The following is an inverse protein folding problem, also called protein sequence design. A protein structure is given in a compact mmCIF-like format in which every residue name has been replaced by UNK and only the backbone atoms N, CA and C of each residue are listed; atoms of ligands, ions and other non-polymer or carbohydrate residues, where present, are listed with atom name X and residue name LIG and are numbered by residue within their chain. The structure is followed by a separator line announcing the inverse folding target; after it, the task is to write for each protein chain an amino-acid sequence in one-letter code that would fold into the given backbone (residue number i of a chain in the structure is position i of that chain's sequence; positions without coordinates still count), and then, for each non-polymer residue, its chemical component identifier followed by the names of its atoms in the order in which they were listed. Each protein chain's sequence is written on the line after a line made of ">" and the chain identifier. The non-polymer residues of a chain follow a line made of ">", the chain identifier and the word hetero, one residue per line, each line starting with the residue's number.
data_IF_097706696771
#
_entry.id   IF_097706696771
#
_cell.length_a   1.000
_cell.length_b   1.000
_cell.length_c   1.000
_cell.angle_alpha   90.00
_cell.angle_beta   90.00
_cell.angle_gamma   90.00
#
_symmetry.space_group_name_H-M   'P 1'
#
loop_
_entity.id
_entity.type
_entity.pdbx_description
1 polymer ?
#
# COMPACT_ATOMS: atom_id res chain seq x y z
N UNK A 1 -21.52 18.45 -4.98
CA UNK A 1 -21.86 16.97 -4.76
C UNK A 1 -22.39 16.45 -6.54
N UNK A 2 -22.20 15.70 -7.44
CA UNK A 2 -23.15 15.32 -8.80
C UNK A 2 -22.80 14.10 -8.83
N UNK A 3 -23.94 13.84 -9.10
CA UNK A 3 -24.29 12.20 -9.60
C UNK A 3 -24.36 12.00 -10.64
N UNK A 4 -24.11 10.60 -11.36
CA UNK A 4 -24.24 10.11 -12.60
C UNK A 4 -24.44 8.57 -12.83
N UNK A 5 -25.35 7.99 -13.00
CA UNK A 5 -26.24 6.62 -13.63
C UNK A 5 -24.84 5.87 -14.09
N UNK A 6 -23.98 6.41 -14.65
CA UNK A 6 -23.15 5.37 -15.68
C UNK A 6 -21.51 6.38 -15.55
N UNK A 7 -20.38 5.70 -15.44
CA UNK A 7 -19.10 5.83 -15.73
C UNK A 7 -19.14 6.26 -16.27
N UNK A 8 -19.61 6.73 -18.27
CA UNK A 8 -19.32 7.29 -19.55
C UNK A 8 -19.71 8.40 -18.82
N UNK A 9 -21.13 8.54 -18.75
CA UNK A 9 -21.57 9.86 -18.27
C UNK A 9 -20.67 10.58 -17.39
N UNK A 10 -20.30 9.54 -16.41
CA UNK A 10 -19.63 10.62 -15.15
C UNK A 10 -18.41 11.00 -16.08
N UNK A 11 -17.51 10.47 -17.01
CA UNK A 11 -16.40 10.74 -17.87
C UNK A 11 -16.17 11.67 -18.71
N UNK A 12 -17.73 12.01 -19.55
CA UNK A 12 -18.06 13.14 -20.28
C UNK A 12 -18.20 13.93 -19.86
N UNK A 13 -18.82 14.37 -18.69
CA UNK A 13 -18.91 15.46 -17.45
C UNK A 13 -17.36 16.13 -16.89
N UNK A 14 -16.66 14.95 -16.72
CA UNK A 14 -15.13 15.37 -16.23
C UNK A 14 -14.13 15.57 -16.36
N UNK A 15 -14.19 15.41 -18.51
CA UNK A 15 -12.85 15.25 -19.14
C UNK A 15 -12.97 16.64 -19.30
N UNK A 16 -13.63 17.86 -19.23
CA UNK A 16 -13.63 19.14 -20.16
C UNK A 16 -13.07 20.21 -18.98
N UNK A 17 -13.36 19.33 -17.26
CA UNK A 17 -13.00 20.06 -16.03
C UNK A 17 -11.57 19.33 -15.92
N UNK A 18 -11.06 18.54 -15.73
CA UNK A 18 -9.70 17.47 -15.30
C UNK A 18 -9.05 17.50 -15.95
N UNK A 19 -9.16 17.34 -17.72
CA UNK A 19 -8.35 16.57 -18.62
C UNK A 19 -7.85 18.33 -18.93
N UNK A 20 -6.46 19.20 -17.74
CA UNK A 20 -6.14 20.51 -18.36
C UNK A 20 -5.02 20.00 -17.43
N UNK A 21 -3.99 20.79 -17.76
CA UNK A 21 -2.59 20.75 -17.57
C UNK A 21 -2.46 21.78 -16.68
N UNK A 22 -1.87 21.74 -15.24
CA UNK A 22 -1.92 22.42 -14.28
C UNK A 22 -0.54 23.69 -14.41
N UNK A 23 -1.09 25.01 -14.22
CA UNK A 23 -0.14 25.70 -13.95
C UNK A 23 1.45 25.42 -13.30
N UNK A 24 2.68 25.63 -13.87
CA UNK A 24 3.74 25.80 -12.93
C UNK A 24 3.50 26.95 -11.69
N UNK A 25 3.74 25.83 -10.53
CA UNK A 25 3.81 26.31 -9.31
C UNK A 25 4.57 26.07 -8.43
N UNK A 26 5.51 26.69 -7.53
CA UNK A 26 6.24 26.32 -6.23
C UNK A 26 5.95 27.10 -5.24
N UNK A 27 5.44 26.23 -4.37
CA UNK A 27 5.20 26.96 -2.86
C UNK A 27 5.75 26.34 -1.50
N UNK A 28 5.94 27.50 -0.74
CA UNK A 28 6.64 26.65 0.53
C UNK A 28 5.04 26.62 1.56
N UNK A 29 5.28 25.61 1.81
CA UNK A 29 3.85 25.08 2.81
C UNK A 29 4.15 25.01 4.26
N UNK A 30 5.42 25.12 4.81
CA UNK A 30 6.21 25.24 6.06
C UNK A 30 7.39 25.24 5.72
N UNK A 31 8.59 25.91 6.81
CA UNK A 31 9.74 25.72 6.54
C UNK A 31 10.67 24.36 6.24
N UNK A 32 11.19 24.66 5.18
CA UNK A 32 11.79 23.30 4.44
C UNK A 32 10.63 22.28 3.21
N UNK A 33 9.63 22.76 3.78
CA UNK A 33 8.56 22.05 3.35
C UNK A 33 7.88 22.54 1.60
N UNK A 34 8.13 22.42 0.70
CA UNK A 34 7.65 23.04 -0.53
C UNK A 34 7.01 22.18 -1.61
N UNK A 35 5.78 22.20 -1.99
CA UNK A 35 4.75 21.72 -3.66
C UNK A 35 5.39 22.01 -4.63
N UNK A 36 5.57 21.46 -5.48
CA UNK A 36 5.65 21.82 -6.87
C UNK A 36 4.56 21.37 -7.35
N UNK A 37 3.97 21.87 -8.29
CA UNK A 37 3.11 21.67 -9.61
C UNK A 37 3.90 21.66 -11.14
N UNK A 38 3.75 21.00 -11.47
CA UNK A 38 3.66 20.97 -13.31
C UNK A 38 3.11 20.31 -13.83
N UNK A 39 2.67 20.54 -15.26
CA UNK A 39 2.30 18.95 -16.08
C UNK A 39 3.39 19.25 -16.93
N UNK A 40 3.66 17.75 -17.46
CA UNK A 40 4.74 16.91 -17.46
C UNK A 40 4.34 16.40 -18.81
N UNK A 41 5.15 16.44 -20.09
CA UNK A 41 4.98 15.80 -21.18
C UNK A 41 5.41 14.34 -21.05
N UNK A 42 3.92 13.54 -21.76
CA UNK A 42 4.40 12.35 -22.18
C UNK A 42 4.29 11.62 -23.65
N UNK A 43 4.99 10.81 -23.61
CA UNK A 43 5.04 10.02 -25.60
C UNK A 43 3.41 10.58 -26.39
N UNK A 44 3.75 10.51 -27.16
CA UNK A 44 2.13 10.97 -28.40
C UNK A 44 1.23 12.15 -27.79
N UNK A 45 2.27 13.12 -27.23
CA UNK A 45 1.32 14.64 -26.92
C UNK A 45 0.53 14.28 -25.52
N UNK A 46 0.15 13.42 -25.33
CA UNK A 46 -0.56 13.02 -23.74
C UNK A 46 0.12 13.80 -22.35
N UNK A 47 -0.19 14.29 -21.33
CA UNK A 47 0.71 15.09 -20.41
C UNK A 47 -0.01 14.25 -19.24
N UNK A 48 1.11 14.53 -18.08
CA UNK A 48 0.49 13.96 -16.55
C UNK A 48 0.86 15.11 -15.75
N UNK A 49 -0.53 15.60 -14.60
CA UNK A 49 0.06 16.49 -13.94
C UNK A 49 1.29 15.95 -12.31
N UNK A 50 2.01 16.60 -12.32
CA UNK A 50 3.14 16.27 -11.59
C UNK A 50 2.66 17.28 -9.96
N UNK A 51 2.43 16.36 -8.86
CA UNK A 51 2.43 17.43 -7.49
C UNK A 51 3.78 16.72 -7.03
N UNK A 52 4.35 17.31 -6.31
CA UNK A 52 5.97 16.83 -5.85
C UNK A 52 6.29 17.62 -4.50
N UNK A 53 5.89 16.99 -3.36
CA UNK A 53 6.16 17.10 -2.19
C UNK A 53 7.39 17.26 -1.66
N UNK A 54 8.30 18.19 -1.53
CA UNK A 54 9.90 18.25 -1.09
C UNK A 54 10.28 18.14 0.42
N UNK A 55 11.23 17.60 1.06
CA UNK A 55 11.11 17.86 2.27
C UNK A 55 12.82 17.84 2.41
N UNK A 56 13.06 18.15 3.66
CA UNK A 56 14.60 18.48 4.12
C UNK A 56 14.52 18.51 5.76
N UNK A 57 15.47 17.97 6.43
CA UNK A 57 15.78 18.26 7.83
C UNK A 57 15.76 19.39 8.44
N UNK A 58 14.49 19.69 9.33
CA UNK A 58 14.20 19.49 10.02
C UNK A 58 13.03 18.70 10.24
N UNK A 59 12.32 19.11 9.02
CA UNK A 59 10.71 18.40 8.84
C UNK A 59 10.87 16.75 9.27
N UNK A 60 9.97 16.43 9.60
CA UNK A 60 9.84 15.02 10.01
C UNK A 60 8.76 14.23 9.23
N UNK A 61 8.91 12.96 8.88
CA UNK A 61 7.65 12.14 8.07
C UNK A 61 6.72 11.31 9.13
N UNK A 62 5.83 11.01 9.16
CA UNK A 62 5.15 9.58 9.52
C UNK A 62 4.55 8.46 9.07
N UNK A 63 4.88 7.45 9.57
CA UNK A 63 3.82 6.17 8.65
C UNK A 63 2.71 6.59 9.95
N UNK A 64 1.40 6.60 9.49
CA UNK A 64 0.63 6.39 10.50
C UNK A 64 -0.63 5.78 9.72
N UNK A 65 -1.48 4.90 10.43
CA UNK A 65 -2.38 4.12 10.28
C UNK A 65 -3.75 4.04 10.37
N UNK A 66 -4.81 4.41 10.05
CA UNK A 66 -5.94 4.58 10.12
C UNK A 66 -7.45 3.04 10.10
N UNK A 67 -7.83 2.64 11.49
CA UNK A 67 -8.85 1.56 11.82
C UNK A 67 -10.04 2.18 12.24
N UNK A 68 -11.16 2.26 11.59
CA UNK A 68 -11.37 2.10 10.47
C UNK A 68 -10.85 2.57 9.21
N UNK A 69 -10.53 2.36 7.81
CA UNK A 69 -10.04 2.79 6.94
C UNK A 69 -10.78 4.25 5.74
N UNK A 70 -9.98 5.57 6.13
CA UNK A 70 -10.56 7.15 6.04
C UNK A 70 -9.75 7.74 4.54
N UNK A 71 -10.20 8.39 3.80
CA UNK A 71 -9.34 9.41 3.16
C UNK A 71 -8.75 10.08 3.49
N UNK A 72 -7.43 10.20 2.64
CA UNK A 72 -6.08 10.75 2.87
C UNK A 72 -6.93 12.26 3.02
N UNK A 73 -7.60 12.74 2.80
CA UNK A 73 -8.27 14.34 3.39
C UNK A 73 -9.18 14.27 4.65
N UNK A 74 -9.64 13.02 4.69
CA UNK A 74 -10.26 12.97 6.04
C UNK A 74 -9.04 13.03 7.36
N UNK A 75 -8.16 11.92 6.94
CA UNK A 75 -7.01 11.96 7.77
C UNK A 75 -6.17 12.91 8.30
N UNK A 76 -6.30 13.87 7.24
CA UNK A 76 -5.69 15.32 7.15
C UNK A 76 -6.26 16.26 8.05
N UNK A 77 -7.59 16.30 8.01
CA UNK A 77 -8.46 17.23 9.09
C UNK A 77 -8.34 17.08 10.28
N UNK A 78 -8.46 15.10 10.44
CA UNK A 78 -7.55 14.83 12.39
C UNK A 78 -6.46 14.95 12.58
N UNK A 79 -5.67 15.61 11.69
CA UNK A 79 -4.34 15.40 12.00
C UNK A 79 -3.64 16.90 12.31
N UNK A 80 -2.31 17.55 12.61
CA UNK A 80 -1.59 18.64 12.35
C UNK A 80 -0.51 18.67 11.32
N UNK A 81 -0.90 17.55 10.18
CA UNK A 81 0.16 17.71 9.80
C UNK A 81 0.15 18.70 8.46
N UNK A 82 1.28 19.02 7.87
CA UNK A 82 0.81 19.96 6.83
C UNK A 82 0.94 19.22 5.33
N UNK A 83 1.32 18.06 5.33
CA UNK A 83 1.29 17.18 4.04
C UNK A 83 0.64 16.29 4.52
N UNK A 84 -0.11 15.65 4.09
CA UNK A 84 -0.91 13.88 4.06
C UNK A 84 -1.03 13.50 2.65
N UNK A 85 -0.25 12.03 2.47
CA UNK A 85 -0.95 11.10 1.35
C UNK A 85 -0.79 9.88 1.56
N UNK A 86 -1.71 9.37 0.48
CA UNK A 86 -1.77 7.55 0.98
C UNK A 86 -0.42 6.65 1.24
N UNK A 87 -0.50 5.55 1.67
CA UNK A 87 0.69 4.90 1.98
C UNK A 87 0.91 3.70 1.56
N UNK A 88 0.97 2.60 1.95
CA UNK A 88 1.23 1.47 0.76
C UNK A 88 0.37 0.31 0.76
N UNK A 89 0.31 -0.54 0.08
CA UNK A 89 -1.11 -1.10 -0.18
C UNK A 89 -1.68 -2.13 0.83
N UNK A 90 -3.00 -1.94 0.81
CA UNK A 90 -3.92 -2.94 1.94
C UNK A 90 -5.07 -3.75 0.63
N UNK A 91 -5.75 -4.60 1.97
CA UNK A 91 -7.30 -4.80 1.13
C UNK A 91 -8.37 -3.91 2.07
N UNK A 92 -9.14 -3.90 1.12
CA UNK A 92 -10.32 -3.31 1.69
C UNK A 92 -11.69 -4.05 2.76
N UNK A 93 -11.47 -3.83 3.66
CA UNK A 93 -12.81 -4.47 4.15
C UNK A 93 -14.25 -5.15 3.49
N UNK A 94 -14.79 -4.45 2.33
CA UNK A 94 -15.29 -5.17 1.58
C UNK A 94 -15.38 -6.49 0.94
N UNK A 95 -14.14 -6.35 0.84
CA UNK A 95 -13.34 -7.97 0.54
C UNK A 95 -13.13 -8.93 1.24
N UNK A 96 -13.23 -8.72 2.84
CA UNK A 96 -13.03 -9.71 3.97
C UNK A 96 -14.43 -9.80 3.94
N UNK A 97 -15.29 -10.19 3.72
CA UNK A 97 -16.90 -10.33 4.24
C UNK A 97 -16.70 -10.81 6.00
N UNK A 98 -15.48 -11.32 6.78
CA UNK A 98 -15.21 -11.86 7.65
C UNK A 98 -15.10 -10.60 8.73
N UNK A 99 -14.53 -9.92 8.04
CA UNK A 99 -13.73 -8.59 9.06
C UNK A 99 -14.28 -7.58 8.86
N UNK A 100 -14.50 -6.60 9.63
CA UNK A 100 -14.88 -5.39 9.46
C UNK A 100 -13.23 -4.13 9.22
N UNK A 101 -12.13 -5.13 9.19
CA UNK A 101 -11.10 -4.12 9.23
C UNK A 101 -10.09 -4.99 8.02
N UNK A 102 -9.89 -3.31 7.32
CA UNK A 102 -8.49 -3.58 6.58
C UNK A 102 -7.12 -3.90 6.70
N UNK A 103 -6.79 -5.02 6.23
CA UNK A 103 -5.64 -5.37 6.22
C UNK A 103 -4.60 -4.95 5.09
N UNK A 104 -3.39 -4.76 5.98
CA UNK A 104 -2.23 -4.37 4.98
C UNK A 104 -1.37 -5.57 4.26
N UNK A 105 -1.26 -5.38 2.75
CA UNK A 105 -0.34 -6.50 2.50
C UNK A 105 0.94 -6.35 2.75
N UNK A 106 0.86 -7.70 2.87
CA UNK A 106 2.41 -8.01 3.45
C UNK A 106 2.80 -7.74 4.94
N UNK A 107 3.90 -6.88 4.94
CA UNK A 107 4.42 -6.24 5.74
C UNK A 107 4.18 -5.00 6.61
N UNK A 108 3.07 -5.22 7.74
CA UNK A 108 2.93 -3.99 8.55
C UNK A 108 3.23 -3.76 9.90
N UNK A 109 4.13 -2.88 10.65
CA UNK A 109 4.77 -2.58 11.66
C UNK A 109 4.01 -1.43 12.23
N UNK A 110 3.37 -1.34 13.39
CA UNK A 110 2.50 -0.14 13.43
C UNK A 110 2.94 0.23 15.20
N UNK A 111 3.07 1.19 15.59
CA UNK A 111 3.36 1.50 17.11
C UNK A 111 4.63 0.39 18.02
N UNK A 112 6.12 0.51 16.89
CA UNK A 112 6.74 -0.53 17.17
C UNK A 112 6.70 -1.77 17.24
N UNK A 113 5.23 -2.29 16.84
CA UNK A 113 4.73 -3.94 17.03
C UNK A 113 4.17 -4.17 15.57
N UNK A 114 4.83 -5.89 15.54
CA UNK A 114 4.25 -5.89 13.96
C UNK A 114 2.84 -6.41 14.02
N UNK A 115 1.95 -6.08 13.10
CA UNK A 115 0.59 -6.18 12.53
C UNK A 115 0.39 -7.30 11.58
N UNK A 116 1.58 -7.52 10.70
CA UNK A 116 1.62 -8.72 9.30
C UNK A 116 2.80 -8.98 9.42
N UNK A 117 3.09 -10.31 9.13
CA UNK A 117 4.11 -10.73 8.42
C UNK A 117 4.20 -10.37 6.61
N UNK A 118 5.58 -10.44 5.86
CA UNK A 118 5.99 -10.43 4.81
C UNK A 118 5.54 -12.13 4.43
N UNK A 119 5.03 -12.53 3.64
CA UNK A 119 5.03 -13.50 2.61
C UNK A 119 5.84 -14.13 1.60
N UNK A 120 6.59 -13.09 1.02
CA UNK A 120 7.58 -12.87 0.06
C UNK A 120 8.39 -11.68 0.11
N UNK A 121 9.74 -11.94 -0.20
CA UNK A 121 10.23 -10.96 -0.43
C UNK A 121 9.91 -9.52 -0.89
N UNK A 122 10.35 -8.36 -0.57
CA UNK A 122 9.65 -7.20 -1.12
C UNK A 122 10.48 -6.21 -0.51
N UNK A 123 10.49 -4.97 -0.68
CA UNK A 123 10.71 -3.30 -0.36
C UNK A 123 9.28 -3.33 0.65
N UNK A 124 10.07 -3.13 1.45
CA UNK A 124 9.44 -1.59 3.14
C UNK A 124 9.82 -0.67 2.73
N UNK A 125 8.45 0.99 3.21
CA UNK A 125 8.94 1.85 3.72
C UNK A 125 9.25 2.06 5.19
N UNK A 126 10.23 2.13 5.88
CA UNK A 126 10.52 2.44 7.29
C UNK A 126 10.45 3.39 7.79
N UNK A 127 9.66 3.95 9.03
CA UNK A 127 9.84 5.10 9.42
C UNK A 127 11.10 4.23 11.05
N UNK A 128 12.36 5.27 10.91
CA UNK A 128 12.66 5.54 12.51
C UNK A 128 13.28 7.25 12.54
N UNK A 129 12.54 7.20 13.92
CA UNK A 129 12.83 9.24 14.28
C UNK A 129 12.40 9.96 13.48
N UNK A 130 11.14 9.73 12.97
CA UNK A 130 10.66 10.72 11.95
C UNK A 130 11.14 10.78 10.57
N UNK A 131 12.25 9.57 9.90
CA UNK A 131 12.89 9.74 8.90
C UNK A 131 12.34 8.54 8.13
N UNK A 132 12.31 8.31 7.02
CA UNK A 132 11.74 7.39 6.18
C UNK A 132 12.75 7.14 5.51
N UNK A 133 13.05 5.68 5.07
CA UNK A 133 13.91 5.06 4.37
C UNK A 133 12.69 3.81 3.75
N UNK A 134 13.77 4.15 2.42
CA UNK A 134 13.78 2.17 1.61
C UNK A 134 14.10 1.11 1.90
N UNK A 135 13.97 -0.03 2.18
CA UNK A 135 13.99 -1.03 2.95
C UNK A 135 13.88 -2.71 2.43
N UNK A 136 15.06 -3.07 1.16
CA UNK A 136 15.12 -4.44 0.99
C UNK A 136 14.27 -5.33 2.23
N UNK A 137 13.48 -6.22 2.41
CA UNK A 137 13.09 -6.83 3.70
C UNK A 137 13.20 -8.34 2.62
N UNK A 138 13.44 -9.36 3.37
CA UNK A 138 13.64 -10.85 2.83
C UNK A 138 12.46 -11.26 3.97
N UNK A 139 11.64 -11.94 3.03
CA UNK A 139 10.22 -12.71 4.03
C UNK A 139 10.99 -13.86 4.63
N UNK A 140 11.94 -13.44 5.95
CA UNK A 140 12.63 -14.40 7.08
C UNK A 140 12.92 -13.79 8.02
N UNK A 141 12.77 -14.95 9.37
CA UNK A 141 13.09 -13.86 10.76
C UNK A 141 13.74 -15.04 11.55
N UNK A 142 13.49 -14.63 12.98
CA UNK A 142 13.19 -15.26 14.19
C UNK A 142 11.87 -14.73 14.82
N UNK A 143 11.26 -15.69 15.27
CA UNK A 143 10.49 -15.59 15.82
C UNK A 143 10.51 -16.72 17.63
N UNK A 144 9.63 -16.53 18.71
CA UNK A 144 9.63 -17.39 19.51
C UNK A 144 7.77 -18.28 19.53
N UNK A 145 7.59 -19.12 19.48
CA UNK A 145 6.38 -19.75 19.87
C UNK A 145 6.01 -20.36 20.50
N UNK A 146 5.77 -19.74 22.39
CA UNK A 146 5.46 -20.52 23.40
C UNK A 146 6.50 -20.11 24.11
N UNK A 147 7.97 -20.88 24.20
CA UNK A 147 9.21 -20.37 25.18
C UNK A 147 10.03 -21.02 23.87
N UNK A 148 9.97 -21.37 22.86
CA UNK A 148 10.95 -21.96 22.22
C UNK A 148 11.21 -21.14 20.75
N UNK A 149 12.45 -20.65 20.81
CA UNK A 149 12.47 -19.98 19.21
C UNK A 149 12.92 -20.34 17.67
N UNK A 150 12.62 -19.97 16.86
CA UNK A 150 11.98 -20.43 15.85
C UNK A 150 12.41 -19.95 15.09
N UNK A 151 13.21 -20.04 13.64
CA UNK A 151 13.28 -19.55 12.45
C UNK A 151 12.11 -19.79 11.55
N UNK A 152 11.39 -18.18 10.81
CA UNK A 152 10.33 -18.44 10.21
C UNK A 152 11.10 -17.65 8.79
N UNK A 153 10.08 -18.15 7.52
CA UNK A 153 10.33 -17.86 6.55
C UNK A 153 8.62 -17.83 5.86
N UNK A 154 8.18 -16.57 5.05
CA UNK A 154 7.26 -16.50 3.80
C UNK A 154 7.01 -17.72 3.11
N UNK A 155 5.64 -18.02 2.85
CA UNK A 155 5.39 -18.84 2.45
C UNK A 155 5.42 -19.19 0.45
N UNK A 156 6.05 -17.57 0.31
CA UNK A 156 6.26 -17.52 -1.15
C UNK A 156 7.60 -17.47 -1.47
N UNK A 157 8.85 -17.40 -0.28
CA UNK A 157 9.73 -17.69 -0.79
C UNK A 157 10.69 -19.25 -0.66
N UNK A 158 12.22 -19.12 -1.04
CA UNK A 158 12.87 -20.50 -1.23
C UNK A 158 13.57 -20.85 0.34
N UNK A 159 13.57 -20.02 1.77
CA UNK A 159 14.22 -19.78 2.12
C UNK A 159 13.48 -20.80 3.18
N UNK A 160 14.43 -21.65 3.73
CA UNK A 160 14.74 -22.49 4.71
C UNK A 160 14.40 -22.40 6.05
N UNK A 161 13.26 -22.88 6.86
CA UNK A 161 12.49 -22.21 7.72
C UNK A 161 12.09 -23.65 8.53
N UNK A 162 11.72 -23.55 9.76
CA UNK A 162 10.93 -24.57 11.04
C UNK A 162 9.90 -23.88 10.62
N UNK A 163 9.34 -23.06 10.49
CA UNK A 163 7.82 -22.29 10.25
C UNK A 163 7.90 -21.50 9.39
N UNK A 164 6.37 -21.52 8.44
CA UNK A 164 5.97 -20.67 7.05
C UNK A 164 4.88 -19.81 7.59
N UNK A 165 5.24 -18.10 7.50
CA UNK A 165 4.68 -17.35 7.46
C UNK A 165 3.13 -17.31 6.54
N UNK A 166 2.35 -17.27 6.40
CA UNK A 166 1.06 -17.41 5.26
C UNK A 166 0.28 -15.98 5.75
N UNK A 167 0.49 -14.69 5.20
CA UNK A 167 -0.08 -13.51 5.57
C UNK A 167 -1.47 -13.26 3.92
N UNK A 168 -1.94 -12.42 4.50
CA UNK A 168 -3.14 -11.65 3.55
C UNK A 168 -2.75 -11.24 2.19
N UNK A 169 -1.44 -11.35 1.84
CA UNK A 169 -0.97 -11.00 0.20
C UNK A 169 -0.75 -12.26 -0.37
N UNK A 170 -1.25 -13.86 0.26
CA UNK A 170 -1.67 -15.05 -0.17
C UNK A 170 -3.23 -15.17 -1.08
N UNK A 171 -4.03 -14.16 -1.11
CA UNK A 171 -5.40 -13.58 -2.07
C UNK A 171 -4.78 -13.19 -2.96
N UNK A 172 -5.17 -14.21 -4.20
CA UNK A 172 -4.55 -13.92 -5.95
C UNK A 172 -6.00 -13.04 -5.90
N UNK A 173 -5.50 -11.42 -6.41
CA UNK A 173 -7.13 -10.82 -7.04
C UNK A 173 -6.82 -11.12 -8.40
N UNK A 174 -7.63 -11.95 -8.39
CA UNK A 174 -8.01 -12.41 -10.06
C UNK A 174 -8.72 -10.98 -10.77
N UNK A 175 -8.06 -10.56 -11.74
CA UNK A 175 -9.17 -9.73 -12.55
C UNK A 175 -10.02 -10.61 -13.81
N UNK A 176 -11.15 -11.05 -13.10
CA UNK A 176 -11.53 -11.45 -14.32
C UNK A 176 -12.92 -10.81 -15.05
N UNK A 177 -12.75 -10.50 -16.54
CA UNK A 177 -13.72 -9.51 -17.17
C UNK A 177 -15.20 -10.28 -16.40
N UNK A 178 -16.10 -9.53 -16.05
CA UNK A 178 -17.33 -10.12 -15.79
C UNK A 178 -17.63 -10.10 -17.29
N UNK A 179 -18.47 -10.96 -17.95
CA UNK A 179 -18.73 -11.05 -19.17
C UNK A 179 -20.39 -10.70 -19.37
N UNK A 180 -21.15 -10.18 -18.28
CA UNK A 180 -22.01 -9.50 -18.11
C UNK A 180 -21.96 -7.98 -18.20
N UNK A 181 -21.08 -7.29 -18.23
CA UNK A 181 -21.00 -5.69 -17.50
C UNK A 181 -19.94 -5.13 -18.24
N UNK A 182 -18.62 -6.25 -18.78
CA UNK A 182 -17.40 -5.70 -19.20
C UNK A 182 -16.40 -5.19 -17.97
N UNK A 183 -16.87 -4.85 -17.03
CA UNK A 183 -16.12 -4.61 -15.75
C UNK A 183 -15.47 -5.57 -15.73
N UNK A 184 -14.09 -5.29 -14.92
CA UNK A 184 -13.04 -6.46 -14.64
C UNK A 184 -13.70 -6.15 -12.87
N UNK A 185 -14.34 -7.79 -12.52
CA UNK A 185 -14.02 -7.90 -11.21
C UNK A 185 -13.28 -8.27 -10.51
N UNK A 186 -12.85 -8.09 -9.36
CA UNK A 186 -11.80 -8.59 -8.57
C UNK A 186 -12.76 -9.24 -7.92
N UNK A 187 -12.01 -10.81 -8.11
CA UNK A 187 -12.07 -11.78 -7.69
C UNK A 187 -11.14 -12.02 -6.43
N UNK A 188 -11.15 -12.03 -5.54
CA UNK A 188 -10.45 -12.69 -4.01
C UNK A 188 -10.60 -13.93 -4.13
N UNK A 189 -9.87 -14.94 -4.82
CA UNK A 189 -10.05 -16.31 -5.10
C UNK A 189 -9.32 -16.47 -3.06
N UNK A 190 -10.51 -16.76 -2.82
CA UNK A 190 -10.48 -16.70 -1.25
C UNK A 190 -8.99 -17.55 -0.94
N UNK A 191 -8.53 -16.67 0.11
CA UNK A 191 -7.20 -17.58 0.51
C UNK A 191 -7.59 -18.70 1.06
N UNK A 192 -7.72 -19.51 0.92
CA UNK A 192 -8.38 -20.67 1.45
C UNK A 192 -7.06 -21.32 0.89
N UNK A 193 -6.26 -21.52 2.20
CA UNK A 193 -5.03 -22.43 2.51
C UNK A 193 -6.08 -23.70 1.86
N UNK A 194 -5.39 -24.20 0.81
CA UNK A 194 -5.65 -25.93 0.86
C UNK A 194 -4.39 -26.41 1.49
N UNK A 195 -3.96 -26.64 2.71
CA UNK A 195 -2.88 -27.51 3.72
C UNK A 195 -3.48 -28.84 2.63
N UNK A 196 -2.96 -28.99 1.98
CA UNK A 196 -2.74 -30.67 1.43
C UNK A 196 -1.63 -31.07 2.51
N UNK A 197 -2.01 -31.14 3.63
CA UNK A 197 -1.25 -31.34 4.80
C UNK A 197 -1.24 -32.87 4.91
N UNK A 198 -0.50 -33.94 3.56
CA UNK A 198 -0.43 -35.37 3.06
C UNK A 198 0.66 -35.54 4.45
N UNK A 199 1.21 -34.71 5.43
CA UNK A 199 2.15 -35.09 6.43
C UNK A 199 1.63 -34.68 7.70
N UNK A 200 1.33 -35.61 8.75
CA UNK A 200 0.37 -35.85 10.30
C UNK A 200 1.74 -34.81 11.42
N UNK A 201 2.91 -34.50 11.01
CA UNK A 201 3.78 -33.23 11.05
C UNK A 201 3.63 -32.07 11.63
N UNK A 202 2.90 -31.64 10.66
CA UNK A 202 2.43 -29.97 10.37
C UNK A 202 0.65 -29.76 10.65
N UNK A 203 0.68 -28.25 11.70
CA UNK A 203 -0.78 -28.09 11.60
C UNK A 203 -0.58 -26.25 10.98
N UNK A 204 -1.62 -25.88 10.61
CA UNK A 204 -1.62 -24.60 10.25
C UNK A 204 -2.26 -23.70 11.34
N UNK A 205 -2.04 -22.69 12.03
CA UNK A 205 -2.57 -21.92 13.01
C UNK A 205 -2.73 -20.39 13.03
N UNK A 206 -4.15 -20.19 12.63
CA UNK A 206 -4.37 -18.58 12.81
C UNK A 206 -4.31 -18.32 14.57
N UNK A 207 -3.78 -16.74 14.24
CA UNK A 207 -3.07 -16.35 15.14
C UNK A 207 -3.66 -14.72 14.99
N UNK A 208 -4.31 -13.99 15.78
CA UNK A 208 -4.85 -12.60 16.55
C UNK A 208 -3.83 -11.90 17.03
N UNK A 209 -3.63 -10.29 16.61
CA UNK A 209 -2.63 -9.54 17.42
C UNK A 209 -3.15 -9.07 18.92
N UNK A 210 -2.46 -9.25 19.78
CA UNK A 210 -2.95 -8.31 21.58
C UNK A 210 -2.56 -7.03 21.63
N UNK A 211 -3.07 -6.18 22.24
CA UNK A 211 -2.55 -5.06 22.57
C UNK A 211 -1.50 -4.88 22.74
N UNK A 212 -0.47 -6.28 23.80
CA UNK A 212 0.68 -5.89 24.23
C UNK A 212 1.53 -6.02 23.16
N UNK A 213 1.48 -6.56 21.78
CA UNK A 213 2.04 -6.52 20.59
C UNK A 213 2.85 -8.08 20.32
N UNK A 214 2.00 -8.52 20.83
CA UNK A 214 2.21 -10.37 20.69
C UNK A 214 0.79 -10.86 19.98
N UNK A 215 1.26 -12.20 19.28
CA UNK A 215 -0.03 -12.61 18.49
C UNK A 215 -0.71 -14.06 19.92
N UNK A 216 -1.84 -14.33 19.54
CA UNK A 216 -2.00 -15.52 20.35
C UNK A 216 -2.65 -16.47 19.71
N UNK A 217 -2.66 -17.71 19.45
CA UNK A 217 -3.36 -18.91 18.55
C UNK A 217 -4.53 -18.56 19.00
N UNK A 218 -5.62 -18.98 17.65
CA UNK A 218 -7.27 -18.86 17.98
C UNK A 218 -7.31 -19.55 17.56
N UNK A 219 -7.08 -20.05 16.24
CA UNK A 219 -7.76 -21.49 15.87
C UNK A 219 -6.25 -22.09 15.45
N UNK A 220 -7.01 -23.70 14.97
CA UNK A 220 -5.66 -24.92 14.88
C UNK A 220 -6.26 -25.69 13.65
N UNK A 221 -5.52 -25.70 12.35
CA UNK A 221 -6.41 -27.16 11.48
C UNK A 221 -4.90 -27.87 11.22
N UNK A 222 -5.58 -28.94 11.55
CA UNK A 222 -4.20 -30.27 11.30
C UNK A 222 -4.76 -30.89 9.77
N UNK A 223 -5.69 -30.59 9.29
CA UNK A 223 -6.24 -31.14 8.35
C UNK A 223 -7.25 -30.26 7.18
N UNK A 224 -7.53 -29.82 5.85
CA UNK A 224 -8.28 -28.79 5.60
C UNK A 224 -7.76 -27.74 5.28
N UNK A 225 -8.91 -26.41 5.54
CA UNK A 225 -8.65 -25.02 5.13
C UNK A 225 -8.83 -24.24 6.52
N UNK A 226 -7.82 -23.04 6.27
CA UNK A 226 -8.09 -22.21 7.64
C UNK A 226 -8.16 -20.63 6.58
N UNK A 227 -9.43 -20.25 6.73
CA UNK A 227 -9.69 -18.91 6.60
C UNK A 227 -8.76 -17.65 7.17
N UNK A 228 -8.42 -17.20 6.28
CA UNK A 228 -7.10 -16.19 6.03
C UNK A 228 -6.99 -15.12 7.03
N UNK A 229 -8.28 -14.47 6.20
CA UNK A 229 -9.00 -13.62 6.43
C UNK A 229 -10.06 -13.27 7.92
N UNK A 230 -9.69 -14.62 8.81
CA UNK A 230 -10.38 -14.16 9.88
C UNK A 230 -9.40 -14.54 10.87
N UNK A 231 -7.72 -13.72 10.59
CA UNK A 231 -6.28 -14.02 11.07
C UNK A 231 -5.82 -12.93 10.56
N UNK A 232 -4.90 -12.35 11.96
CA UNK A 232 -3.96 -11.53 11.23
C UNK A 232 -2.91 -11.85 11.20
N UNK A 233 -2.79 -13.36 11.20
CA UNK A 233 -1.07 -14.02 10.75
C UNK A 233 -1.85 -15.37 10.73
N UNK A 234 -1.35 -16.33 9.81
CA UNK A 234 -1.69 -18.03 9.64
C UNK A 234 -0.22 -18.37 9.75
N UNK A 235 0.03 -19.70 10.58
CA UNK A 235 1.41 -20.04 10.54
C UNK A 235 1.35 -21.36 10.53
N UNK A 236 2.29 -21.60 9.64
CA UNK A 236 2.37 -23.27 9.08
C UNK A 236 3.48 -23.64 10.11
N UNK A 237 3.18 -24.41 11.27
CA UNK A 237 4.27 -24.90 12.12
C UNK A 237 4.06 -26.50 12.42
N UNK A 238 5.13 -26.87 12.94
CA UNK A 238 4.94 -28.47 13.62
C UNK A 238 4.04 -28.57 14.77
N UNK A 239 3.23 -29.55 14.26
CA UNK A 239 2.03 -30.42 15.10
C UNK A 239 2.13 -29.77 17.13
N UNK A 240 3.14 -30.43 17.16
CA UNK A 240 3.29 -30.80 18.87
C UNK A 240 3.42 -29.63 19.26
N UNK A 241 3.96 -27.89 18.59
CA UNK A 241 3.63 -26.65 18.54
C UNK A 241 2.54 -25.92 18.45
N UNK A 242 1.61 -26.01 17.79
CA UNK A 242 0.33 -25.93 17.60
C UNK A 242 -0.56 -25.73 19.17
N UNK A 243 -0.39 -25.35 19.90
CA UNK A 243 -1.72 -24.94 20.74
C UNK A 243 -2.20 -24.05 20.67
N UNK A 244 -3.59 -23.82 21.51
CA UNK A 244 -4.41 -23.15 21.29
C UNK A 244 -4.19 -22.34 22.43
N UNK A 245 -4.07 -20.44 22.03
CA UNK A 245 -3.51 -20.10 23.73
C UNK A 245 -1.92 -19.74 22.98
N UNK A 246 -1.28 -19.80 22.41
CA UNK A 246 -0.10 -20.06 22.24
C UNK A 246 0.25 -18.79 22.08
N UNK A 247 1.52 -18.13 22.82
CA UNK A 247 1.77 -17.03 22.76
C UNK A 247 3.26 -17.43 21.79
N UNK A 248 2.97 -16.24 20.40
CA UNK A 248 4.18 -15.74 19.22
C UNK A 248 4.43 -14.41 19.35
N UNK A 249 5.78 -14.09 19.25
CA UNK A 249 6.63 -13.07 19.33
C UNK A 249 7.24 -13.23 18.55
N UNK A 250 7.05 -11.80 17.63
CA UNK A 250 7.97 -11.86 16.37
C UNK A 250 9.62 -10.86 16.79
N UNK A 251 10.83 -11.37 16.40
CA UNK A 251 12.42 -10.84 16.92
C UNK A 251 12.62 -9.94 15.55
N UNK A 252 12.69 -10.89 14.31
CA UNK A 252 13.00 -9.72 13.20
C UNK A 252 12.65 -10.18 11.87
N UNK A 253 12.61 -9.61 11.03
CA UNK A 253 12.33 -9.48 9.77
C UNK A 253 12.92 -9.02 8.70
N UNK A 254 14.02 -10.04 7.68
CA UNK A 254 14.94 -9.94 7.42
C UNK A 254 16.16 -8.86 8.43
N UNK A 255 16.47 -7.99 7.63
CA UNK A 255 17.56 -6.96 8.44
C UNK A 255 16.87 -6.26 9.48
N UNK A 256 15.11 -5.99 10.05
CA UNK A 256 14.76 -5.41 10.74
C UNK A 256 14.74 -6.41 11.87
N UNK A 257 15.24 -5.43 13.23
CA UNK A 257 15.21 -5.63 14.60
C UNK A 257 14.28 -5.22 14.78
N UNK A 258 13.53 -6.15 15.36
CA UNK A 258 12.13 -5.71 15.74
C UNK A 258 12.38 -4.97 17.57
N UNK A 259 12.03 -3.73 17.40
CA UNK A 259 12.38 -3.35 18.64
C UNK A 259 11.94 -1.29 18.39
N UNK A 260 12.34 -1.06 19.80
CA UNK A 260 11.63 0.55 19.65
C UNK A 260 12.12 1.30 18.76
N UNK A 261 13.29 1.26 17.64
CA UNK A 261 13.96 2.16 16.81
C UNK A 261 12.94 1.91 15.40
N UNK A 262 11.74 0.89 15.30
CA UNK A 262 11.18 0.91 14.04
C UNK A 262 9.62 1.42 14.54
N UNK A 263 9.44 2.84 14.44
CA UNK A 263 8.15 3.39 14.92
C UNK A 263 6.96 2.65 13.65
N UNK A 264 6.95 2.49 12.82
CA UNK A 264 6.82 1.82 11.61
C UNK A 264 6.83 1.42 10.56
N UNK A 265 6.49 0.75 9.34
CA UNK A 265 6.96 -0.09 8.45
C UNK A 265 5.60 -0.45 7.85
N UNK A 266 5.64 -0.42 6.38
CA UNK A 266 4.42 -0.96 5.24
C UNK A 266 5.30 -1.64 3.88
N UNK A 267 5.13 -2.83 3.68
CA UNK A 267 4.86 -2.42 2.44
C UNK A 267 4.96 -1.34 1.59
N UNK A 268 5.45 -1.93 0.48
CA UNK A 268 5.49 -0.78 -0.73
C UNK A 268 5.87 -1.47 -2.36
N UNK A 269 5.15 -1.04 -3.25
CA UNK A 269 5.14 -1.20 -4.21
C UNK A 269 6.87 -1.18 -4.99
N UNK A 270 7.73 -1.99 -6.24
CA UNK A 270 8.97 -1.89 -7.09
C UNK A 270 9.60 -0.86 -6.30
N UNK A 271 10.78 -0.96 -6.07
CA UNK A 271 11.68 -0.08 -5.47
C UNK A 271 11.94 0.76 -7.17
N UNK A 272 12.31 1.98 -7.13
CA UNK A 272 12.67 2.97 -8.51
C UNK A 272 14.12 2.90 -8.60
N UNK A 273 14.92 2.45 -7.88
CA UNK A 273 16.10 1.71 -8.00
C UNK A 273 16.71 0.69 -9.05
N UNK A 274 15.28 -0.30 -9.60
CA UNK A 274 14.80 -0.75 -10.72
C UNK A 274 14.95 -0.33 -11.82
N UNK A 275 16.18 -0.19 -12.53
CA UNK A 275 15.82 0.27 -14.33
C UNK A 275 15.07 -0.29 -15.27
N UNK A 276 15.18 -1.54 -14.77
CA UNK A 276 14.32 -2.41 -15.58
C UNK A 276 13.34 -3.56 -14.43
N UNK A 277 12.20 -2.90 -14.12
CA UNK A 277 11.17 -3.25 -13.45
C UNK A 277 10.31 -4.68 -13.94
N UNK A 278 11.07 -5.59 -14.84
CA UNK A 278 10.58 -6.55 -15.24
C UNK A 278 11.62 -7.74 -14.33
N UNK A 279 12.12 -7.28 -13.91
CA UNK A 279 13.46 -7.94 -12.77
C UNK A 279 13.38 -7.92 -11.64
N UNK A 280 12.60 -7.05 -11.38
CA UNK A 280 11.57 -6.73 -9.71
C UNK A 280 10.75 -7.69 -9.26
N UNK A 281 11.69 -8.59 -8.21
CA UNK A 281 10.74 -9.84 -7.78
C UNK A 281 9.26 -9.79 -7.83
N UNK A 282 9.34 -8.91 -7.51
CA UNK A 282 7.56 -8.22 -7.18
C UNK A 282 6.19 -8.67 -8.85
N UNK A 283 7.32 -8.62 -10.31
CA UNK A 283 6.75 -9.22 -11.57
C UNK A 283 6.76 -10.40 -11.68
N UNK A 284 7.45 -11.51 -10.57
CA UNK A 284 7.51 -13.10 -10.76
C UNK A 284 6.12 -13.15 -9.85
N UNK A 285 6.05 -12.10 -8.77
CA UNK A 285 5.08 -12.83 -7.50
C UNK A 285 3.99 -12.78 -8.38
N UNK A 286 3.00 -13.83 -9.15
CA UNK A 286 1.49 -14.15 -8.88
C UNK A 286 0.51 -13.59 -8.09
N UNK A 287 1.32 -13.39 -6.98
CA UNK A 287 0.42 -12.94 -5.71
C UNK A 287 -0.24 -11.84 -5.82
N UNK A 288 0.06 -11.37 -6.36
CA UNK A 288 -0.39 -9.77 -7.14
C UNK A 288 -0.85 -9.26 -8.43
N UNK A 289 -0.80 -11.20 -8.50
CA UNK A 289 -1.93 -11.43 -10.18
C UNK A 289 -2.25 -10.47 -11.25
N UNK A 290 -2.47 -9.09 -10.78
CA UNK A 290 -2.66 -8.05 -11.98
C UNK A 290 -1.41 -6.89 -11.53
N UNK A 291 -0.45 -7.50 -10.96
CA UNK A 291 0.87 -6.88 -11.33
C UNK A 291 1.40 -5.81 -12.34
N UNK A 292 0.95 -6.91 -13.60
CA UNK A 292 2.02 -6.74 -14.97
C UNK A 292 0.78 -5.62 -15.77
N UNK A 293 -0.29 -6.02 -15.73
CA UNK A 293 -1.52 -5.37 -16.08
C UNK A 293 -1.15 -4.01 -15.16
N UNK A 294 -0.94 -3.95 -14.06
CA UNK A 294 -0.99 -2.19 -13.51
C UNK A 294 0.69 -1.60 -13.87
N UNK A 295 1.41 -2.33 -14.32
CA UNK A 295 2.69 -1.70 -14.35
C UNK A 295 2.16 -1.54 -16.01
N UNK A 296 2.36 -2.07 -16.85
CA UNK A 296 1.71 -1.43 -18.81
C UNK A 296 0.69 -0.24 -18.21
N UNK A 297 -0.46 0.04 -17.44
CA UNK A 297 -1.58 0.64 -17.63
C UNK A 297 -1.04 1.96 -17.09
N UNK A 298 -1.72 3.15 -17.83
CA UNK A 298 -1.23 4.15 -17.43
C UNK A 298 -2.28 4.80 -16.44
N UNK A 299 -1.98 5.17 -15.34
CA UNK A 299 -2.86 5.62 -14.00
C UNK A 299 -2.00 6.57 -13.15
N UNK A 300 -3.06 7.31 -12.13
CA UNK A 300 -2.40 8.70 -11.29
C UNK A 300 -1.28 7.54 -10.42
N UNK A 301 -0.25 7.80 -10.46
CA UNK A 301 1.69 6.87 -9.52
C UNK A 301 1.30 8.32 -8.31
N UNK A 302 1.66 7.41 -7.34
CA UNK A 302 2.50 7.72 -6.27
C UNK A 302 3.64 7.33 -5.72
N UNK A 303 4.20 7.96 -5.76
CA UNK A 303 5.66 7.68 -5.07
C UNK A 303 6.18 8.49 -3.99
N UNK A 304 7.12 7.07 -3.48
CA UNK A 304 8.40 8.18 -2.68
C UNK A 304 10.08 8.10 -3.24
N UNK A 305 10.56 9.08 -2.88
CA UNK A 305 12.16 8.65 -3.62
C UNK A 305 12.97 9.65 -2.73
N UNK A 306 13.91 9.40 -2.35
CA UNK A 306 15.20 10.55 -1.40
C UNK A 306 16.21 10.30 -2.71
N UNK A 307 16.84 11.47 -2.95
CA UNK A 307 18.07 12.31 -3.72
C UNK A 307 19.29 12.47 -2.96
N UNK A 308 20.20 11.82 -3.60
CA UNK A 308 21.80 11.96 -3.47
C UNK A 308 22.08 13.31 -2.77
N UNK A 309 21.50 13.99 -2.67
CA UNK A 309 21.57 15.33 -1.93
C UNK A 309 20.90 15.63 -0.39
N UNK A 310 20.07 14.06 -0.48
CA UNK A 310 19.53 14.06 1.17
C UNK A 310 18.11 14.53 1.08
N UNK A 311 17.56 15.49 0.02
CA UNK A 311 16.04 15.63 -0.25
C UNK A 311 15.31 14.81 0.12
N UNK A 312 14.16 14.78 0.27
CA UNK A 312 12.69 13.53 0.58
C UNK A 312 11.69 13.76 -0.59
N UNK A 313 11.00 13.46 -1.26
CA UNK A 313 9.99 13.86 -1.93
C UNK A 313 8.77 12.65 -1.85
N UNK A 314 7.84 13.22 -2.39
CA UNK A 314 6.63 12.35 -2.57
C UNK A 314 6.00 13.28 -3.63
N UNK A 315 6.01 12.33 -4.74
CA UNK A 315 5.34 12.60 -6.21
C UNK A 315 4.36 12.12 -6.87
N UNK A 316 3.04 12.56 -6.93
CA UNK A 316 1.66 11.96 -7.60
C UNK A 316 1.70 12.34 -8.99
N UNK A 317 1.93 11.62 -9.90
CA UNK A 317 1.45 11.83 -11.38
C UNK A 317 0.04 11.54 -11.53
N UNK A 318 -0.31 12.77 -11.33
CA UNK A 318 -2.17 12.58 -11.68
C UNK A 318 -2.10 12.24 -13.29
N UNK A 319 -3.48 11.42 -13.15
CA UNK A 319 -4.08 11.25 -14.49
C UNK A 319 -5.94 11.09 -14.52
N UNK A 320 -5.82 10.75 -15.37
CA UNK A 320 -7.70 9.98 -15.52
C UNK A 320 -7.31 9.01 -16.22
N UNK A 321 -7.83 7.74 -15.75
CA UNK A 321 -8.32 6.98 -17.23
C UNK A 321 -9.24 6.83 -17.77
N UNK A 322 -8.62 6.18 -19.06
CA UNK A 322 -9.71 6.18 -20.00
C UNK A 322 -9.67 8.01 -20.98
N UNK A 323 -8.62 8.61 -20.73
CA UNK A 323 -8.56 9.99 -21.30
C UNK A 323 -7.25 9.80 -21.88
N UNK A 324 -7.32 10.23 -23.59
CA UNK A 324 -6.41 10.41 -24.28
C UNK A 324 -5.15 10.71 -24.10
N UNK A 325 -5.88 12.09 -23.49
CA UNK A 325 -4.95 13.67 -23.43
C UNK A 325 -4.17 13.71 -22.03
N UNK A 326 -4.67 12.44 -20.65
CA UNK A 326 -4.31 12.61 -19.36
C UNK A 326 -5.04 11.68 -18.91
N UNK A 327 -4.06 10.31 -19.58
CA UNK A 327 -4.30 9.39 -18.92
C UNK A 327 -3.85 8.67 -17.43
N UNK A 328 -2.50 9.53 -16.88
CA UNK A 328 -2.03 9.26 -16.01
C UNK A 328 -0.33 8.37 -16.98
N UNK A 329 0.10 7.68 -15.77
CA UNK A 329 1.88 7.55 -16.02
C UNK A 329 1.69 5.67 -16.22
N UNK A 330 2.33 4.70 -16.81
CA UNK A 330 2.93 3.79 -16.29
C UNK A 330 3.63 3.80 -15.58
N UNK A 331 4.06 2.29 -14.85
CA UNK A 331 5.48 2.56 -13.94
C UNK A 331 6.76 2.86 -14.79
N UNK A 332 6.97 2.76 -15.85
CA UNK A 332 8.20 3.05 -16.87
C UNK A 332 8.58 4.40 -16.99
N UNK A 333 7.24 4.93 -17.55
CA UNK A 333 7.09 6.56 -17.55
C UNK A 333 7.34 7.37 -15.94
N UNK A 334 7.20 6.42 -14.91
CA UNK A 334 7.21 7.27 -13.62
C UNK A 334 8.31 7.32 -13.44
N UNK A 335 8.82 5.80 -13.36
CA UNK A 335 10.74 5.64 -13.14
C UNK A 335 11.57 6.60 -14.01
N UNK A 336 10.92 6.98 -15.35
CA UNK A 336 11.87 7.96 -16.45
C UNK A 336 11.71 9.40 -15.74
N UNK A 337 10.71 9.85 -15.48
CA UNK A 337 10.30 11.15 -15.24
C UNK A 337 10.95 11.24 -13.76
N UNK A 338 11.09 10.48 -12.54
CA UNK A 338 11.67 10.15 -11.49
C UNK A 338 12.65 11.01 -11.50
N UNK A 339 13.54 10.03 -12.30
CA UNK A 339 15.03 9.79 -13.07
C UNK A 339 15.94 11.04 -13.35
N UNK A 340 14.86 11.80 -14.16
CA UNK A 340 15.12 12.91 -14.96
C UNK A 340 15.14 14.20 -13.88
N UNK A 341 14.75 13.89 -12.69
CA UNK A 341 14.73 14.91 -11.57
C UNK A 341 15.84 14.96 -10.84
N UNK A 342 17.11 14.12 -11.11
CA UNK A 342 17.91 13.99 -10.65
C UNK A 342 18.57 12.68 -10.19
N UNK A 343 19.80 12.30 -9.57
CA UNK A 343 20.51 10.82 -9.26
C UNK A 343 19.40 10.64 -7.69
N UNK A 344 19.14 9.22 -7.72
CA UNK A 344 18.16 8.90 -6.71
C UNK A 344 19.26 8.12 -5.75
N UNK A 345 18.80 8.07 -4.19
CA UNK A 345 19.55 7.17 -3.76
C UNK A 345 18.68 6.11 -2.92
N UNK A 346 17.19 6.50 -3.23
CA UNK A 346 16.63 5.51 -2.61
C UNK A 346 14.97 6.04 -3.27
N UNK A 347 14.00 4.68 -3.78
CA UNK A 347 12.80 5.11 -3.65
C UNK A 347 11.79 4.03 -4.09
N UNK A 348 10.48 4.00 -4.20
CA UNK A 348 9.29 3.01 -4.05
C UNK A 348 8.14 3.80 -4.21
N UNK A 349 7.35 2.66 -5.36
CA UNK A 349 5.65 3.39 -5.60
C UNK A 349 5.14 2.60 -4.22
N UNK A 350 4.33 3.59 -3.98
CA UNK A 350 3.25 3.88 -2.94
C UNK A 350 1.88 2.99 -3.80
N UNK A 351 0.77 2.93 -2.53
CA UNK A 351 -0.57 2.63 -3.40
C UNK A 351 -0.73 4.13 -4.41
N UNK A 352 -1.56 3.04 -5.41
CA UNK A 352 -1.86 4.30 -6.72
C UNK A 352 -3.01 3.82 -6.93
N UNK A 353 -3.32 5.11 -8.23
CA UNK A 353 -4.55 4.63 -8.81
C UNK A 353 -5.77 5.39 -7.52
N UNK A 354 -6.96 4.88 -7.40
CA UNK A 354 -8.12 5.56 -6.61
C UNK A 354 -7.60 6.41 -5.44
N UNK A 355 -6.76 5.75 -4.79
CA UNK A 355 -6.02 5.95 -3.21
C UNK A 355 -5.27 7.31 -3.18
N UNK A 356 -4.68 7.30 -4.56
CA UNK A 356 -3.63 8.28 -3.98
C UNK A 356 -4.23 9.53 -4.49
N UNK A 357 -4.02 10.44 -3.00
CA UNK A 357 -4.12 11.62 -3.32
C UNK A 357 -3.40 12.45 -2.16
N UNK A 358 -2.65 13.44 -2.90
CA UNK A 358 -1.92 14.64 -1.88
C UNK A 358 -2.87 15.95 -1.06
N UNK A 359 -3.23 15.71 0.28
CA UNK A 359 -3.81 16.63 0.91
C UNK A 359 -2.80 17.53 1.68
N UNK A 360 -2.85 19.28 1.57
CA UNK A 360 -2.05 19.71 2.32
C UNK A 360 -2.83 21.02 2.64
N UNK A 361 -2.50 21.75 4.04
CA UNK A 361 -2.47 22.49 5.00
C UNK A 361 -1.99 23.77 4.63
N UNK A 362 -2.65 24.64 4.38
CA UNK A 362 -1.76 25.77 4.21
C UNK A 362 -2.92 27.25 4.72
N UNK A 363 -2.04 27.82 5.88
CA UNK A 363 -3.21 29.20 6.76
C UNK A 363 -4.23 28.71 6.98
N UNK A 364 -4.52 27.71 7.67
CA UNK A 364 -5.24 26.95 7.96
C UNK A 364 -6.39 26.23 7.48
N UNK A 365 -6.40 26.04 6.04
CA UNK A 365 -6.91 25.85 5.24
C UNK A 365 -6.56 24.30 4.54
N UNK A 366 -7.64 23.50 4.06
CA UNK A 366 -6.82 22.26 3.56
C UNK A 366 -7.20 22.45 2.06
N UNK A 367 -6.46 21.88 1.10
CA UNK A 367 -6.11 21.74 -0.24
C UNK A 367 -5.95 20.32 -0.62
N UNK A 368 -6.50 19.57 -2.08
CA UNK A 368 -5.94 18.31 -2.11
C UNK A 368 -5.97 18.33 -3.32
N UNK A 369 -4.75 17.62 -3.84
CA UNK A 369 -4.03 16.95 -5.23
C UNK A 369 -4.66 15.87 -5.53
N UNK A 370 -4.42 15.71 -7.18
CA UNK A 370 -4.58 14.35 -7.32
C UNK A 370 -5.73 13.76 -7.98
N UNK A 371 -6.22 12.59 -8.39
CA UNK A 371 -7.45 11.78 -8.93
C UNK A 371 -8.96 12.38 -8.06
N UNK A 372 -8.66 13.46 -8.63
CA UNK A 372 -10.23 14.33 -8.72
C UNK A 372 -11.25 13.78 -9.28
N UNK A 373 -11.27 12.82 -10.51
CA UNK A 373 -11.97 11.81 -11.10
C UNK A 373 -12.40 10.49 -10.30
N UNK A 374 -12.18 10.68 -8.81
CA UNK A 374 -12.59 9.80 -7.72
C UNK A 374 -14.46 9.80 -7.79
N UNK A 375 -15.06 8.76 -8.28
CA UNK A 375 -16.08 8.44 -8.08
C UNK A 375 -16.42 7.42 -7.07
N UNK A 376 -17.23 7.64 -5.52
CA UNK A 376 -17.77 7.19 -4.67
C UNK A 376 -18.76 6.38 -5.34
N UNK A 377 -18.97 4.80 -5.42
CA UNK A 377 -20.20 3.95 -5.35
C UNK A 377 -20.66 4.17 -4.18
N UNK A 378 -22.19 3.98 -4.15
CA UNK A 378 -22.60 3.98 -2.64
C UNK A 378 -23.08 3.03 -2.09
N UNK A 379 -22.74 1.81 -3.02
CA UNK A 379 -23.23 0.10 -2.97
C UNK A 379 -24.46 0.06 -3.40
N UNK A 380 -25.04 -1.31 -3.48
CA UNK A 380 -25.80 -2.04 -3.85
C UNK A 380 -27.10 -1.30 -4.32
N UNK A 381 -27.63 -0.83 -2.89
CA UNK A 381 -28.47 -0.10 -2.73
C UNK A 381 -28.74 1.32 -3.80
N UNK A 382 -27.95 1.71 -4.24
CA UNK A 382 -28.07 3.22 -5.15
C UNK A 382 -26.73 2.80 -6.00
N UNK A 383 -27.58 3.04 -7.60
CA UNK A 383 -26.90 2.96 -8.56
C UNK A 383 -26.07 3.72 -8.92
N UNK A 384 -26.38 4.46 -8.57
CA UNK A 384 -25.71 6.10 -9.08
C UNK A 384 -24.54 5.87 -8.49
N UNK A 385 -23.32 6.93 -9.12
CA UNK A 385 -22.03 7.27 -8.75
C UNK A 385 -21.75 9.02 -8.20
N UNK A 386 -20.88 9.09 -7.01
CA UNK A 386 -21.54 10.10 -6.27
C UNK A 386 -19.62 10.74 -6.60
N UNK A 387 -19.81 12.03 -7.53
CA UNK A 387 -18.45 12.57 -7.54
C UNK A 387 -18.40 13.77 -6.33
N UNK A 388 -17.12 13.40 -5.51
CA UNK A 388 -16.28 14.12 -4.75
C UNK A 388 -14.73 14.15 -4.81
N UNK A 389 -14.70 15.35 -5.66
CA UNK A 389 -13.16 15.67 -5.90
C UNK A 389 -12.27 15.77 -4.92
N UNK A 390 -12.51 16.75 -3.59
CA UNK A 390 -11.96 16.57 -2.36
C UNK A 390 -11.78 15.37 -1.65
N UNK A 391 -12.60 14.21 -1.97
CA UNK A 391 -12.27 13.46 -1.03
C UNK A 391 -11.75 12.04 -2.28
N UNK A 392 -11.21 11.26 -1.06
CA UNK A 392 -9.83 10.15 -2.31
C UNK A 392 -10.93 8.85 -1.39
N UNK A 393 -10.47 7.25 -2.09
CA UNK A 393 -11.23 6.32 -1.62
C UNK A 393 -10.21 6.16 -0.06
N UNK A 394 -11.05 5.57 0.71
CA UNK A 394 -10.34 4.91 2.11
C UNK A 394 -9.19 4.22 2.11
N UNK A 395 -8.17 5.00 2.90
CA UNK A 395 -6.64 3.90 2.91
C UNK A 395 -6.35 3.37 4.59
N UNK A 396 -5.82 2.66 4.10
CA UNK A 396 -5.73 1.80 5.88
C UNK A 396 -3.88 2.49 6.29
N UNK A 397 -3.15 3.06 5.79
CA UNK A 397 -2.40 4.14 5.81
C UNK A 397 -1.79 5.17 5.03
N UNK A 398 -0.77 5.85 6.06
CA UNK A 398 -0.74 7.60 5.49
C UNK A 398 0.44 7.96 6.16
N UNK A 399 0.96 8.66 4.86
CA UNK A 399 2.74 9.53 5.54
C UNK A 399 2.12 10.57 5.54
N UNK A 400 2.53 11.40 6.76
CA UNK A 400 2.34 12.29 7.11
C UNK A 400 3.36 13.40 7.28
N UNK A 401 3.21 14.74 7.13
CA UNK A 401 4.51 15.60 6.92
C UNK A 401 4.27 16.80 7.71
N UNK A 402 4.93 16.60 9.26
CA UNK A 402 4.83 17.85 10.47
C UNK A 402 5.91 18.80 10.02
N UNK A 403 6.13 20.19 10.00
CA UNK A 403 6.95 20.92 10.57
C UNK A 403 7.15 20.65 11.95
N UNK A 404 8.15 20.84 12.50
CA UNK A 404 8.62 21.30 13.59
C UNK A 404 8.20 22.34 14.19
#
# INVERSE_FOLDING_TARGET
>A
MVRFHTPSEAAAYLAPILDRPVEPCETELAPGIVLQMAALPLSGGAFVNSYTVTWRHPARAALCFADPPISAPDFARGSESVVTTTGGFFFLADYCRHRPRTLSLNLAIRDCRVSSLPVSDQDALVNRDGALSVVAVPAHGELTLGQRPFRWAGSRTQHDADCYAYGNANSVILHQPDARTGKARIFQESSRFTSEITCSRWSDVGFMARPDGHFAAVSRQDRGQLDMFRHDLVLRCPRALAREGARLEVHTIGPLSLGRSIEAAISVGPCLSYPDLSRHPLNDDRSLGSFPLLAERPATRLVFYRTTDGAQHLCLLDGRPGSDAFPGATLAETVALVHSRGPLAAGCFLDSGHTSKIAVRRDGALATYGNRHYLQWPGEADSSFVWTPDQGRPSASFIALHSR
#
